data_IF_521605740264
#
_entry.id   IF_521605740264
#
_cell.length_a   1.000
_cell.length_b   1.000
_cell.length_c   1.000
_cell.angle_alpha   90.00
_cell.angle_beta   90.00
_cell.angle_gamma   90.00
#
_symmetry.space_group_name_H-M   'P 1'
#
loop_
_entity.id
_entity.type
_entity.pdbx_description
1 polymer ?
#
# COMPACT_ATOMS: atom_id res chain seq x y z
N UNK A 1 24.50 -2.04 0.53
CA UNK A 1 23.72 -3.28 -0.86
C UNK A 1 22.84 -1.80 -1.51
N UNK A 2 22.93 -1.52 -2.25
CA UNK A 2 22.31 -0.42 -2.93
C UNK A 2 21.00 -0.70 -3.84
N UNK A 3 20.07 -0.02 -3.37
CA UNK A 3 18.85 -0.33 -3.81
C UNK A 3 18.98 -0.59 -5.88
N UNK A 4 20.02 -0.06 -6.43
CA UNK A 4 20.20 -0.14 -7.77
C UNK A 4 20.47 -1.59 -7.92
N UNK A 5 21.39 -2.24 -6.96
CA UNK A 5 21.88 -2.93 -7.29
C UNK A 5 20.76 -4.39 -7.68
N UNK A 6 19.13 -4.20 -7.05
CA UNK A 6 17.79 -5.18 -6.92
C UNK A 6 17.63 -4.94 -8.52
N UNK A 7 18.11 -4.53 -9.42
CA UNK A 7 17.21 -4.49 -11.06
C UNK A 7 18.82 -4.65 -11.84
N UNK A 8 18.74 -6.32 -12.62
CA UNK A 8 20.01 -5.76 -13.62
C UNK A 8 19.18 -6.11 -14.67
N UNK A 9 17.89 -5.76 -15.33
CA UNK A 9 17.61 -5.91 -16.25
C UNK A 9 16.79 -4.87 -16.88
N UNK A 10 16.41 -5.19 -18.18
CA UNK A 10 15.62 -3.82 -19.23
C UNK A 10 14.43 -3.56 -18.64
N UNK A 11 13.92 -2.30 -18.77
CA UNK A 11 12.53 -1.67 -18.90
C UNK A 11 11.44 -2.74 -19.53
N UNK A 12 11.60 -3.61 -20.56
CA UNK A 12 10.99 -4.22 -20.95
C UNK A 12 10.58 -5.83 -20.54
N UNK A 13 11.09 -6.29 -19.51
CA UNK A 13 11.53 -7.54 -18.68
C UNK A 13 10.59 -7.70 -18.10
N UNK A 14 9.84 -8.45 -17.70
CA UNK A 14 8.96 -8.90 -16.13
C UNK A 14 10.46 -9.54 -15.30
N UNK A 15 10.22 -9.14 -13.97
CA UNK A 15 11.11 -9.30 -12.89
C UNK A 15 11.22 -10.55 -12.77
N UNK A 16 12.59 -11.26 -12.44
CA UNK A 16 12.71 -12.84 -11.96
C UNK A 16 11.68 -12.83 -10.94
N UNK A 17 11.46 -14.10 -10.28
CA UNK A 17 10.68 -13.95 -8.54
C UNK A 17 11.70 -13.22 -7.62
N UNK A 18 12.94 -14.27 -7.81
CA UNK A 18 13.79 -13.76 -6.77
C UNK A 18 13.45 -12.07 -6.83
N UNK A 19 13.85 -11.03 -8.06
CA UNK A 19 14.13 -9.68 -8.01
C UNK A 19 12.42 -9.05 -6.85
N UNK A 20 11.46 -10.04 -7.75
CA UNK A 20 10.24 -9.45 -6.80
C UNK A 20 9.74 -9.77 -5.53
N UNK A 21 10.35 -11.10 -5.07
CA UNK A 21 10.72 -11.15 -3.45
C UNK A 21 11.48 -10.20 -2.76
N UNK A 22 12.92 -9.77 -3.70
CA UNK A 22 13.52 -8.18 -2.72
C UNK A 22 12.88 -6.61 -2.63
N UNK A 23 12.06 -6.99 -4.00
CA UNK A 23 11.70 -5.69 -3.87
C UNK A 23 10.56 -5.81 -2.74
N UNK A 24 10.01 -6.81 -2.41
CA UNK A 24 8.16 -7.11 -1.73
C UNK A 24 9.17 -7.16 -0.40
N UNK A 25 10.27 -7.32 -0.25
CA UNK A 25 10.89 -7.61 1.34
C UNK A 25 11.30 -6.26 1.38
N UNK A 26 12.29 -5.35 0.44
CA UNK A 26 12.30 -3.94 1.11
C UNK A 26 10.99 -3.18 1.10
N UNK A 27 9.64 -3.28 0.48
CA UNK A 27 8.97 -2.11 0.28
C UNK A 27 8.08 -2.74 1.72
N UNK A 28 8.14 -4.09 2.63
CA UNK A 28 7.78 -3.74 3.90
C UNK A 28 8.18 -3.35 4.72
N UNK A 29 9.80 -3.28 4.91
CA UNK A 29 10.82 -2.75 5.61
C UNK A 29 10.58 -1.29 5.44
N UNK A 30 10.71 -0.52 4.21
CA UNK A 30 9.87 0.83 4.22
C UNK A 30 9.08 1.55 4.71
N UNK A 31 7.76 0.62 4.66
CA UNK A 31 6.77 0.60 4.82
C UNK A 31 6.39 0.65 6.66
N UNK A 32 7.51 -0.52 7.30
CA UNK A 32 7.37 -0.92 8.69
C UNK A 32 8.53 0.38 8.77
N UNK A 33 9.19 0.80 9.07
CA UNK A 33 9.84 2.40 8.89
C UNK A 33 9.09 3.71 9.10
N UNK A 34 8.32 3.27 8.05
CA UNK A 34 7.59 4.39 7.63
C UNK A 34 6.28 4.71 8.79
N UNK A 35 5.76 3.82 9.10
CA UNK A 35 4.36 3.59 9.25
C UNK A 35 3.78 2.67 10.73
N UNK A 36 5.21 2.48 11.34
CA UNK A 36 5.39 1.49 12.76
C UNK A 36 5.35 -0.11 12.38
N UNK A 37 6.05 -0.89 13.19
CA UNK A 37 5.83 -2.18 13.29
C UNK A 37 4.31 -2.84 12.78
N UNK A 38 4.67 -4.19 12.20
CA UNK A 38 3.16 -4.55 11.90
C UNK A 38 2.52 -5.21 13.26
N UNK A 39 1.09 -5.31 12.96
CA UNK A 39 0.30 -5.43 14.19
C UNK A 39 0.48 -7.08 14.19
N UNK A 40 0.33 -8.03 13.75
CA UNK A 40 0.49 -9.82 14.12
C UNK A 40 1.89 -9.85 13.23
N UNK A 41 3.07 -11.00 13.88
CA UNK A 41 3.80 -11.91 12.85
C UNK A 41 3.18 -12.77 12.34
N UNK A 42 2.43 -12.50 10.78
CA UNK A 42 1.89 -13.53 10.45
C UNK A 42 2.69 -13.64 9.28
N UNK A 43 3.76 -14.94 8.55
CA UNK A 43 3.94 -15.50 7.37
C UNK A 43 3.46 -14.83 6.11
N UNK A 44 3.78 -14.02 5.16
CA UNK A 44 3.05 -13.27 4.34
C UNK A 44 3.70 -14.45 2.68
N UNK A 45 2.57 -15.01 1.81
CA UNK A 45 2.88 -15.36 0.55
C UNK A 45 2.97 -14.49 -0.73
N UNK A 46 3.48 -14.16 -1.28
CA UNK A 46 3.38 -13.45 -2.51
C UNK A 46 3.30 -14.12 -3.17
N UNK A 47 2.15 -13.73 -4.05
CA UNK A 47 1.45 -14.30 -5.39
C UNK A 47 1.76 -13.24 -6.23
N UNK A 48 1.88 -13.70 -7.46
CA UNK A 48 1.77 -13.21 -8.91
C UNK A 48 0.42 -13.32 -9.46
N UNK A 49 -0.38 -12.35 -9.76
CA UNK A 49 -1.85 -12.64 -10.34
C UNK A 49 -1.74 -13.55 -11.72
N UNK A 50 -0.21 -13.17 -12.48
CA UNK A 50 -0.29 -14.27 -13.75
C UNK A 50 0.92 -15.51 -13.43
N UNK A 51 0.54 -16.00 -12.51
CA UNK A 51 0.80 -17.35 -12.21
C UNK A 51 -0.25 -17.91 -11.87
N UNK A 52 -0.51 -19.53 -12.53
CA UNK A 52 -1.26 -20.65 -12.07
C UNK A 52 -0.84 -21.30 -10.71
N UNK A 53 -1.84 -20.76 -9.49
CA UNK A 53 -2.84 -21.38 -8.62
C UNK A 53 -1.59 -21.88 -7.61
N UNK A 54 -2.04 -21.53 -6.29
CA UNK A 54 -1.52 -22.09 -5.09
C UNK A 54 -1.37 -23.89 -4.80
N UNK A 55 -0.10 -24.42 -4.06
CA UNK A 55 0.09 -24.98 -3.47
C UNK A 55 -1.27 -25.44 -2.27
N UNK A 56 -2.02 -26.44 -2.19
CA UNK A 56 -2.76 -26.34 -1.25
C UNK A 56 -3.16 -26.26 0.32
N UNK A 57 -1.80 -26.41 0.76
CA UNK A 57 -0.69 -26.27 2.16
C UNK A 57 -1.07 -24.71 2.68
N UNK A 58 -1.52 -23.60 1.09
CA UNK A 58 -1.97 -22.11 1.56
C UNK A 58 -3.15 -21.90 3.05
N UNK A 59 -4.26 -23.20 2.92
CA UNK A 59 -5.18 -23.00 3.78
C UNK A 59 -5.45 -22.83 4.90
N UNK A 60 -4.47 -22.25 5.73
CA UNK A 60 -4.11 -21.88 7.00
C UNK A 60 -4.40 -20.81 7.41
N UNK A 61 -4.82 -20.05 8.63
CA UNK A 61 -5.89 -19.18 8.91
C UNK A 61 -4.58 -18.14 9.47
N UNK A 62 -3.38 -18.26 9.08
CA UNK A 62 -2.28 -17.85 9.57
C UNK A 62 -1.37 -16.85 8.17
N UNK A 63 -1.65 -16.79 7.32
CA UNK A 63 -0.56 -16.63 6.45
C UNK A 63 -1.95 -15.85 5.47
N UNK A 64 -0.75 -14.57 5.33
CA UNK A 64 -0.98 -12.98 4.29
C UNK A 64 -0.81 -13.90 3.17
N UNK A 65 -1.89 -13.50 2.09
CA UNK A 65 -1.68 -13.56 0.84
C UNK A 65 -1.81 -12.15 -0.31
N UNK A 66 -0.88 -12.09 -0.25
CA UNK A 66 -0.38 -11.00 -1.10
C UNK A 66 -0.34 -10.38 -3.02
N UNK A 67 -0.92 -9.85 -3.60
CA UNK A 67 -1.81 -9.89 -4.67
C UNK A 67 -0.78 -8.81 -5.90
N UNK A 68 0.41 -8.64 -6.16
CA UNK A 68 0.66 -8.41 -7.08
C UNK A 68 0.79 -8.66 -8.66
N UNK A 69 0.15 -7.62 -9.64
CA UNK A 69 0.16 -7.53 -10.73
C UNK A 69 1.54 -7.59 -11.33
N UNK A 70 2.01 -8.49 -12.32
CA UNK A 70 2.83 -8.35 -13.11
C UNK A 70 2.90 -7.18 -14.25
N UNK A 71 2.26 -5.86 -13.39
CA UNK A 71 2.48 -4.89 -14.54
C UNK A 71 3.49 -4.91 -15.54
N UNK A 72 3.79 -4.71 -16.59
CA UNK A 72 4.68 -4.70 -17.59
C UNK A 72 5.81 -3.81 -17.74
N UNK A 73 5.90 -3.05 -16.48
CA UNK A 73 6.96 -1.90 -16.43
C UNK A 73 7.26 -1.86 -14.75
N UNK A 74 8.67 -1.65 -14.29
CA UNK A 74 9.34 -1.54 -13.09
C UNK A 74 8.41 -0.87 -12.25
N UNK A 75 8.35 0.17 -13.23
CA UNK A 75 7.43 1.43 -12.09
C UNK A 75 6.21 1.00 -11.76
N UNK A 76 5.55 0.12 -11.75
CA UNK A 76 3.95 -0.63 -12.25
C UNK A 76 4.52 -1.29 -10.92
N UNK A 77 5.60 -2.36 -10.98
CA UNK A 77 5.82 -3.40 -9.74
C UNK A 77 6.02 -3.27 -8.69
N UNK A 78 6.98 -1.75 -8.41
CA UNK A 78 7.26 -1.04 -7.14
C UNK A 78 6.11 -0.05 -7.00
N UNK A 79 5.36 0.09 -7.59
CA UNK A 79 3.86 0.58 -6.95
C UNK A 79 3.10 0.14 -6.39
N UNK A 80 3.11 -1.30 -7.16
CA UNK A 80 2.25 -2.26 -5.91
C UNK A 80 2.95 -2.54 -5.26
N UNK A 81 4.04 -3.30 -5.30
CA UNK A 81 5.02 -3.92 -4.28
C UNK A 81 4.55 -2.55 -3.08
N UNK A 82 5.03 -1.74 -2.70
CA UNK A 82 4.86 -0.88 -2.08
C UNK A 82 3.07 0.00 -1.24
N UNK A 83 2.34 -0.54 -1.90
CA UNK A 83 0.81 -0.27 -2.06
C UNK A 83 0.55 -1.48 -1.38
N UNK A 84 0.70 -2.80 -1.59
CA UNK A 84 0.80 -3.95 -0.94
C UNK A 84 0.90 -3.67 0.43
N UNK A 85 2.32 -3.26 0.62
CA UNK A 85 2.87 -3.05 1.82
C UNK A 85 2.89 -2.52 2.96
N UNK A 86 1.85 -1.30 2.21
CA UNK A 86 0.83 -0.69 3.48
C UNK A 86 -0.42 -1.32 3.79
N UNK A 87 -0.92 -2.58 3.37
CA UNK A 87 -2.07 -3.15 3.29
C UNK A 87 -1.75 -4.24 4.13
N UNK A 88 -0.38 -4.82 4.09
CA UNK A 88 0.48 -6.26 4.91
C UNK A 88 0.86 -5.85 6.13
N UNK A 89 0.91 -4.61 6.42
CA UNK A 89 0.79 -4.10 7.76
C UNK A 89 -0.25 -3.71 8.64
N UNK A 90 -1.70 -4.60 8.12
CA UNK A 90 -2.37 -4.88 9.01
C UNK A 90 -3.23 -5.90 8.62
N UNK A 91 -3.43 -7.13 9.69
CA UNK A 91 -3.78 -8.31 9.21
C UNK A 91 -5.16 -8.73 9.14
N UNK A 92 -5.81 -7.39 9.38
CA UNK A 92 -7.40 -7.53 9.72
C UNK A 92 -7.93 -7.05 7.95
N UNK A 93 -7.87 -8.08 6.98
CA UNK A 93 -8.55 -7.58 5.86
C UNK A 93 -10.31 -6.88 5.96
N UNK A 94 -11.00 -6.21 5.45
CA UNK A 94 -12.01 -6.01 6.34
C UNK A 94 -12.85 -7.11 5.08
N UNK A 95 -13.71 -7.85 5.47
CA UNK A 95 -14.85 -8.32 4.46
C UNK A 95 -15.28 -7.57 3.75
N UNK A 96 -15.54 -6.15 4.12
CA UNK A 96 -16.45 -5.18 3.15
C UNK A 96 -15.66 -4.44 2.44
N UNK A 97 -14.56 -4.33 2.50
CA UNK A 97 -13.26 -4.02 1.86
C UNK A 97 -12.63 -2.75 2.32
N UNK A 98 -11.57 -2.19 1.96
CA UNK A 98 -10.41 -1.06 2.63
C UNK A 98 -11.18 0.23 2.36
N UNK A 99 -10.71 1.37 3.07
CA UNK A 99 -11.41 2.96 2.94
C UNK A 99 -10.78 3.70 2.27
N UNK A 100 -11.32 4.52 1.22
CA UNK A 100 -10.68 5.59 0.46
C UNK A 100 -9.48 5.78 1.43
N UNK A 101 -9.68 6.42 2.54
CA UNK A 101 -8.44 6.76 3.35
C UNK A 101 -7.30 5.81 3.01
N UNK A 102 -7.37 4.63 3.71
CA UNK A 102 -6.22 3.63 3.55
C UNK A 102 -5.79 3.61 2.00
N UNK A 103 -6.44 3.47 1.17
CA UNK A 103 -6.77 3.03 -0.45
C UNK A 103 -5.24 4.60 -0.89
N UNK A 104 -5.79 5.69 -0.38
CA UNK A 104 -5.39 6.71 -0.53
C UNK A 104 -3.77 7.01 0.43
N UNK A 105 -3.46 6.65 1.37
CA UNK A 105 -2.25 6.46 2.13
C UNK A 105 -1.60 5.65 1.62
N UNK A 106 -1.94 4.41 1.35
CA UNK A 106 -1.29 3.14 -0.18
C UNK A 106 -0.58 4.18 -0.64
N UNK A 107 -1.83 4.88 -2.03
CA UNK A 107 -1.20 5.29 -3.02
C UNK A 107 0.14 6.56 -3.00
N UNK A 108 -0.78 7.31 -1.53
CA UNK A 108 0.54 8.04 -1.55
C UNK A 108 2.06 8.02 -1.05
N UNK A 109 1.91 6.55 -0.41
CA UNK A 109 3.64 5.70 -0.23
C UNK A 109 4.22 5.65 -1.54
N UNK A 110 3.40 4.76 -2.25
CA UNK A 110 3.49 4.01 -3.47
C UNK A 110 4.44 4.83 -4.40
N UNK A 111 3.76 6.51 -4.64
CA UNK A 111 4.29 7.05 -5.33
C UNK A 111 5.58 7.47 -4.70
N UNK A 112 5.49 8.17 -3.37
CA UNK A 112 6.87 8.33 -2.98
C UNK A 112 8.05 7.38 -2.40
N UNK A 113 7.55 6.38 -2.71
CA UNK A 113 8.91 4.88 -2.84
C UNK A 113 9.31 5.21 -4.42
N UNK A 114 8.24 5.13 -5.58
CA UNK A 114 8.58 5.63 -6.60
C UNK A 114 9.49 6.88 -7.26
N UNK A 115 9.02 7.94 -6.64
CA UNK A 115 10.03 9.19 -7.04
C UNK A 115 11.07 8.61 -6.05
N UNK A 116 11.38 8.33 -5.03
CA UNK A 116 12.69 8.91 -3.97
C UNK A 116 13.77 7.48 -4.73
N UNK A 117 13.54 6.34 -5.42
CA UNK A 117 14.01 5.17 -5.73
C UNK A 117 14.62 5.51 -7.19
N UNK A 118 13.47 5.90 -8.15
CA UNK A 118 13.63 5.75 -9.06
C UNK A 118 13.21 6.99 -9.88
N UNK A 119 13.01 8.02 -9.01
CA UNK A 119 13.08 9.36 -9.99
C UNK A 119 11.66 9.18 -10.78
N UNK A 120 10.72 8.32 -10.86
CA UNK A 120 9.50 8.72 -11.93
C UNK A 120 8.42 8.74 -11.41
N UNK A 121 8.18 9.65 -10.25
CA UNK A 121 6.80 10.24 -9.81
C UNK A 121 5.52 10.78 -10.97
N UNK A 122 6.15 11.21 -11.96
CA UNK A 122 5.43 11.76 -12.87
C UNK A 122 4.74 10.61 -13.36
N UNK A 123 5.10 9.61 -13.65
CA UNK A 123 4.79 7.98 -13.80
C UNK A 123 4.06 7.47 -13.49
N UNK A 124 4.48 7.54 -11.71
CA UNK A 124 3.26 6.59 -11.16
C UNK A 124 2.11 7.53 -11.00
N UNK A 125 2.20 9.02 -11.08
CA UNK A 125 1.19 9.97 -11.23
C UNK A 125 -0.30 9.48 -12.05
N UNK A 126 0.67 9.53 -13.28
CA UNK A 126 0.09 9.28 -14.79
C UNK A 126 -0.76 8.02 -15.24
N UNK A 127 0.10 6.66 -14.51
CA UNK A 127 -0.88 5.33 -14.52
C UNK A 127 -1.81 5.03 -13.26
N UNK A 128 -2.31 5.86 -12.40
CA UNK A 128 -3.03 5.86 -11.68
C UNK A 128 -4.91 5.56 -12.15
N UNK A 129 -5.50 4.25 -11.53
CA UNK A 129 -6.75 4.27 -11.99
C UNK A 129 -7.53 5.23 -11.75
N UNK A 130 -8.56 5.96 -11.93
CA UNK A 130 -10.01 7.06 -11.44
C UNK A 130 -9.54 6.52 -9.98
N UNK A 131 -10.04 5.18 -9.74
CA UNK A 131 -10.43 5.20 -8.05
C UNK A 131 -9.31 5.22 -6.97
N UNK A 132 -8.20 5.28 -7.34
CA UNK A 132 -6.87 5.92 -7.20
C UNK A 132 -6.60 7.25 -7.11
N UNK A 133 -6.74 8.07 -7.60
CA UNK A 133 -6.78 9.00 -8.08
C UNK A 133 -8.01 9.83 -6.90
N UNK A 134 -8.73 9.43 -6.95
CA UNK A 134 -10.41 9.80 -6.01
C UNK A 134 -9.53 9.35 -4.53
N UNK A 135 -9.14 7.98 -4.54
CA UNK A 135 -8.82 7.95 -2.82
C UNK A 135 -7.65 8.62 -2.46
N UNK A 136 -6.59 9.03 -3.36
CA UNK A 136 -5.76 9.98 -3.03
C UNK A 136 -5.96 11.44 -2.71
N UNK A 137 -6.84 11.96 -3.64
CA UNK A 137 -7.56 13.52 -3.34
C UNK A 137 -8.34 13.55 -2.13
N UNK A 138 -9.05 12.36 -1.93
CA UNK A 138 -9.69 12.14 -0.44
C UNK A 138 -8.88 12.60 0.77
N UNK A 139 -7.90 11.09 0.55
CA UNK A 139 -7.02 11.44 2.00
C UNK A 139 -6.03 12.94 2.11
N UNK A 140 -5.93 13.58 0.48
CA UNK A 140 -5.15 14.48 1.07
C UNK A 140 -6.23 15.43 1.28
N UNK A 141 -7.43 15.89 1.41
CA UNK A 141 -8.59 16.79 1.72
C UNK A 141 -8.26 16.33 3.50
N UNK A 142 -7.92 15.55 3.68
CA UNK A 142 -7.81 15.32 5.74
C UNK A 142 -6.38 16.11 5.62
N UNK A 143 -5.20 15.36 5.00
CA UNK A 143 -3.99 16.18 5.45
C UNK A 143 -3.12 15.79 3.92
N UNK A 144 -2.84 17.37 3.28
CA UNK A 144 -1.93 17.04 2.48
C UNK A 144 -1.01 16.40 2.11
N UNK A 145 0.14 15.74 3.31
CA UNK A 145 0.67 14.65 3.74
C UNK A 145 0.34 13.43 3.91
N UNK A 146 -0.40 12.57 3.19
CA UNK A 146 -1.38 10.90 3.23
C UNK A 146 -0.22 10.89 3.78
N UNK A 147 0.85 10.51 3.58
CA UNK A 147 1.92 9.29 4.30
C UNK A 147 1.85 10.19 5.81
N UNK A 148 2.14 11.28 6.23
CA UNK A 148 1.91 11.67 7.58
C UNK A 148 1.29 11.43 8.27
N UNK A 149 -0.22 11.53 7.85
CA UNK A 149 -1.39 11.09 7.82
C UNK A 149 -1.26 10.20 8.47
N UNK A 150 -1.05 8.61 7.47
CA UNK A 150 -0.99 7.30 7.86
C UNK A 150 -0.37 6.99 9.33
N UNK A 151 0.97 7.85 9.22
CA UNK A 151 1.86 7.40 10.62
C UNK A 151 1.31 8.15 11.76
N UNK A 152 0.80 9.27 11.50
CA UNK A 152 -0.01 9.75 12.85
C UNK A 152 -1.03 8.92 12.93
N UNK A 153 -1.80 8.20 12.11
CA UNK A 153 -2.93 7.44 12.93
C UNK A 153 -2.59 6.13 13.47
N UNK A 154 -1.75 5.80 12.92
CA UNK A 154 -0.98 4.61 13.65
C UNK A 154 -0.12 4.67 14.93
N UNK A 155 0.02 6.03 15.17
CA UNK A 155 0.60 6.13 16.58
C UNK A 155 -0.61 6.42 17.58
N UNK A 156 -1.65 6.78 17.12
CA UNK A 156 -2.98 6.29 17.92
C UNK A 156 -3.94 5.39 18.19
N UNK A 157 -3.33 4.72 16.69
CA UNK A 157 -4.45 3.18 16.73
C UNK A 157 -3.42 2.39 15.94
N UNK A 158 -3.61 0.75 16.28
CA UNK A 158 -3.14 -0.21 15.94
C UNK A 158 -3.07 -0.63 14.60
N UNK A 159 -4.17 -0.41 13.72
CA UNK A 159 -4.46 -0.43 12.52
C UNK A 159 -5.01 0.78 11.48
N UNK A 160 -4.75 0.77 10.57
CA UNK A 160 -5.09 1.34 9.35
C UNK A 160 -6.51 0.87 8.64
N UNK A 161 -6.73 -0.55 8.78
CA UNK A 161 -7.86 -1.08 7.93
C UNK A 161 -9.28 -0.27 8.92
N UNK A 162 -9.42 -0.28 10.23
CA UNK A 162 -10.24 0.42 10.92
C UNK A 162 -10.58 1.29 11.69
N UNK A 163 -9.63 2.50 11.05
CA UNK A 163 -9.92 3.71 11.48
C UNK A 163 -11.12 4.70 11.68
N UNK A 164 -11.10 4.75 13.15
CA UNK A 164 -12.36 5.37 13.82
C UNK A 164 -12.23 6.97 13.33
N UNK A 165 -13.46 7.35 13.17
CA UNK A 165 -13.17 9.26 12.17
C UNK A 165 -12.93 9.90 13.65
N UNK A 166 -12.94 9.52 15.11
CA UNK A 166 -12.53 10.26 15.68
C UNK A 166 -11.59 10.39 15.94
N UNK A 167 -10.35 9.28 15.37
CA UNK A 167 -9.55 9.51 15.98
C UNK A 167 -8.22 10.40 14.90
N UNK A 168 -9.17 10.74 13.68
CA UNK A 168 -9.07 11.88 12.76
C UNK A 168 -8.91 12.72 13.12
N UNK A 169 -10.43 13.37 13.74
CA UNK A 169 -11.04 14.38 14.39
C UNK A 169 -10.46 15.32 15.24
N UNK A 170 -9.55 14.17 15.53
CA UNK A 170 -8.65 14.31 17.40
C UNK A 170 -7.36 15.17 16.66
N UNK A 171 -6.63 14.36 15.88
CA UNK A 171 -5.27 15.20 15.09
C UNK A 171 -5.72 16.24 14.51
N UNK A 172 -6.88 16.33 13.55
CA UNK A 172 -7.39 16.96 12.34
C UNK A 172 -8.36 17.89 12.76
N UNK A 173 -8.86 18.81 14.09
CA UNK A 173 -9.96 19.14 14.42
C UNK A 173 -10.48 20.25 13.07
N UNK A 174 -9.79 20.80 12.34
CA UNK A 174 -9.96 21.67 11.27
C UNK A 174 -10.85 20.80 10.44
N UNK A 175 -10.91 19.63 9.85
CA UNK A 175 -10.88 19.01 9.00
C UNK A 175 -12.75 18.28 8.85
N UNK A 176 -13.63 18.53 7.94
CA UNK A 176 -14.86 19.06 8.79
C UNK A 176 -15.13 17.40 8.35
N UNK A 177 -16.13 17.35 9.55
CA UNK A 177 -16.52 15.92 9.42
C UNK A 177 -17.23 14.86 8.43
N UNK A 178 -17.89 15.65 7.51
CA UNK A 178 -18.02 15.26 6.00
C UNK A 178 -16.99 14.52 5.30
N UNK A 179 -15.98 15.40 5.28
CA UNK A 179 -15.11 14.97 4.76
C UNK A 179 -14.32 13.43 5.23
N UNK A 180 -13.73 13.50 6.59
CA UNK A 180 -13.43 12.30 7.17
C UNK A 180 -14.49 11.32 7.01
N UNK A 181 -15.79 11.14 7.00
CA UNK A 181 -16.88 10.68 6.89
C UNK A 181 -16.52 10.00 5.17
N UNK A 182 -16.62 10.47 4.05
CA UNK A 182 -16.25 10.19 2.92
C UNK A 182 -14.95 9.44 3.09
N UNK A 183 -13.86 9.73 3.48
CA UNK A 183 -12.78 9.21 3.43
C UNK A 183 -12.86 8.13 3.80
N UNK A 184 -13.60 8.24 4.84
CA UNK A 184 -13.46 6.71 5.49
C UNK A 184 -14.77 5.56 5.01
N UNK A 185 -15.60 6.04 4.11
CA UNK A 185 -16.45 5.38 2.92
C UNK A 185 -15.53 4.01 2.29
N UNK A 186 -16.03 2.86 2.10
CA UNK A 186 -15.96 1.48 1.82
C UNK A 186 -15.11 2.14 0.26
N UNK A 187 -14.02 2.01 0.24
CA UNK A 187 -13.05 1.48 -1.50
C UNK A 187 -14.32 -0.03 -2.13
N UNK A 188 -14.87 0.81 -3.36
CA UNK A 188 -15.45 -0.20 -4.44
C UNK A 188 -14.37 -1.52 -4.73
N UNK A 189 -15.05 -2.47 -4.40
CA UNK A 189 -14.16 -3.84 -5.19
C UNK A 189 -14.37 -3.91 -6.18
N UNK A 190 -14.20 -3.40 -7.21
CA UNK A 190 -13.65 -3.70 -8.50
C UNK A 190 -14.03 -5.15 -9.36
#
# INVERSE_FOLDING_TARGET
MSFDDLFICDPQMIPHQDEVERIWDFCKLEAQATFGERSVDLPSVLRLRDTPSYPETVRKHDVIVVHLTTKRSRTGYLFEAAHEAVHWLDHIRNDDGESYLLEGIAVAFSIRMVARHWGEEARAKQTLLPKYQRAWALAASVDTDAVRLGRRLRLSQDSLVNIKPQAILEHYPEVPEAIVMKALEVFPRS
#
